data_IF_538126329108
#
_entry.id   IF_538126329108
#
_cell.length_a   1.000
_cell.length_b   1.000
_cell.length_c   1.000
_cell.angle_alpha   90.00
_cell.angle_beta   90.00
_cell.angle_gamma   90.00
#
_symmetry.space_group_name_H-M   'P 1'
#
loop_
_entity.id
_entity.type
_entity.pdbx_description
1 polymer ?
#
# COMPACT_ATOMS: atom_id res chain seq x y z
N UNK A 1 0.01 -11.49 -3.49
CA UNK A 1 -0.91 -10.07 -4.62
C UNK A 1 -0.69 -10.45 -5.56
N UNK A 2 -1.48 -9.96 -6.35
CA UNK A 2 -1.41 -10.20 -8.48
C UNK A 2 -1.10 -8.53 -8.61
N UNK A 3 -0.73 -8.32 -9.43
CA UNK A 3 -0.25 -7.35 -10.09
C UNK A 3 -0.96 -6.05 -10.55
N UNK A 4 -2.27 -6.46 -11.15
CA UNK A 4 -3.58 -5.54 -10.78
C UNK A 4 -4.04 -5.29 -9.45
N UNK A 5 -3.84 -5.98 -8.45
CA UNK A 5 -4.18 -5.45 -7.44
C UNK A 5 -3.08 -4.22 -6.63
N UNK A 6 -1.76 -4.40 -6.94
CA UNK A 6 -0.70 -3.65 -7.02
C UNK A 6 -0.81 -2.29 -7.47
N UNK A 7 -1.32 -2.21 -8.91
CA UNK A 7 -1.44 -1.05 -9.63
C UNK A 7 -2.78 -0.56 -9.45
N UNK A 8 -3.56 -1.01 -8.41
CA UNK A 8 -4.85 0.01 -8.34
C UNK A 8 -4.53 0.16 -6.98
N UNK A 9 -3.24 -0.27 -5.98
CA UNK A 9 -2.98 0.05 -4.99
C UNK A 9 -3.26 1.95 -4.41
N UNK A 10 -4.23 2.09 -3.11
CA UNK A 10 -3.77 3.09 -3.18
C UNK A 10 -2.81 3.60 -1.66
N UNK A 11 -2.52 4.59 -1.27
CA UNK A 11 -1.92 5.02 0.03
C UNK A 11 -2.82 4.76 1.08
N UNK A 12 -4.00 5.22 0.94
CA UNK A 12 -4.68 5.02 1.76
C UNK A 12 -5.51 3.62 2.56
N UNK A 13 -4.79 2.58 1.46
CA UNK A 13 -5.36 1.39 1.74
C UNK A 13 -4.11 0.65 2.32
N UNK A 14 -3.09 1.14 2.59
CA UNK A 14 -1.68 0.59 3.64
C UNK A 14 -1.78 1.53 5.06
N UNK A 15 -1.79 0.20 6.32
CA UNK A 15 -1.91 0.29 7.26
C UNK A 15 -0.76 -0.12 7.40
N UNK A 16 -0.19 0.97 8.15
CA UNK A 16 1.83 1.04 8.66
C UNK A 16 1.82 0.63 9.73
N UNK A 17 0.48 0.68 11.14
CA UNK A 17 0.75 0.43 12.11
C UNK A 17 0.17 -1.17 12.38
N UNK A 18 -0.51 -1.44 11.46
CA UNK A 18 -1.12 -3.11 11.71
C UNK A 18 -0.11 -3.78 10.49
N UNK A 19 0.67 -3.23 9.81
CA UNK A 19 1.36 -3.86 8.50
C UNK A 19 0.55 -4.48 7.73
N UNK A 20 -0.34 -3.77 7.26
CA UNK A 20 -1.42 -4.88 6.69
C UNK A 20 -1.47 -3.96 5.07
N UNK A 21 -1.89 -4.44 4.05
CA UNK A 21 -2.44 -3.86 3.51
C UNK A 21 -3.85 -4.38 2.76
N UNK A 22 -4.54 -3.33 2.85
CA UNK A 22 -5.98 -3.41 2.01
C UNK A 22 -6.31 -3.89 0.64
N UNK A 23 -6.66 -4.96 0.23
CA UNK A 23 -7.22 -4.95 -1.26
C UNK A 23 -8.01 -5.30 -1.67
N UNK A 24 -8.31 -4.03 -2.24
CA UNK A 24 -9.95 -3.78 -2.75
C UNK A 24 -10.44 -4.37 -4.01
N UNK A 25 -11.59 -4.99 -4.16
CA UNK A 25 -11.71 -6.01 -5.42
C UNK A 25 -10.74 -7.28 -5.80
N UNK A 26 -10.17 -7.98 -4.76
CA UNK A 26 -9.82 -8.96 -4.41
C UNK A 26 -11.13 -9.87 -5.06
N UNK A 27 -10.26 -11.49 -5.75
CA UNK A 27 -11.18 -12.34 -6.05
C UNK A 27 -12.55 -12.41 -5.54
N UNK A 28 -13.62 -11.85 -6.41
CA UNK A 28 -15.02 -12.66 -5.97
C UNK A 28 -15.72 -11.27 -5.34
N UNK A 29 -15.01 -10.01 -6.20
CA UNK A 29 -15.13 -8.79 -5.36
C UNK A 29 -15.08 -8.44 -4.13
N UNK A 30 -14.50 -9.21 -2.99
CA UNK A 30 -14.61 -9.74 -1.71
C UNK A 30 -12.85 -8.60 -1.23
N UNK A 31 -13.20 -7.87 -0.61
CA UNK A 31 -12.05 -6.88 0.21
C UNK A 31 -10.90 -8.34 0.95
N UNK A 32 -10.07 -8.27 0.94
CA UNK A 32 -9.06 -8.84 2.08
C UNK A 32 -7.65 -8.12 2.40
N UNK A 33 -7.51 -8.22 3.36
CA UNK A 33 -6.13 -8.29 4.06
C UNK A 33 -4.60 -9.10 3.72
N UNK A 34 -4.13 -8.20 3.66
CA UNK A 34 -2.50 -9.00 3.17
C UNK A 34 -1.51 -8.62 4.40
N UNK A 35 -0.41 -9.21 4.66
CA UNK A 35 0.66 -9.03 5.04
C UNK A 35 1.27 -7.78 4.60
N UNK A 36 2.06 -6.40 4.94
CA UNK A 36 2.78 -5.50 4.65
C UNK A 36 4.09 -5.85 5.16
N UNK A 37 5.15 -6.48 4.47
CA UNK A 37 6.84 -6.33 4.86
C UNK A 37 7.03 -5.29 5.07
N UNK A 38 8.13 -5.15 6.60
CA UNK A 38 8.57 -3.85 6.68
C UNK A 38 9.39 -3.57 5.39
N UNK A 39 9.81 -3.83 4.91
CA UNK A 39 11.11 -3.75 3.62
C UNK A 39 10.75 -3.39 2.96
N UNK A 40 9.27 -4.16 2.30
CA UNK A 40 8.42 -3.25 1.28
C UNK A 40 7.83 -1.58 1.64
N UNK A 41 7.69 -1.64 2.77
CA UNK A 41 7.26 -0.36 3.14
C UNK A 41 8.45 0.89 2.83
N UNK A 42 9.08 0.41 3.56
CA UNK A 42 10.49 1.00 3.07
C UNK A 42 10.80 1.69 1.47
N UNK A 43 10.42 0.70 0.99
CA UNK A 43 10.92 0.67 -1.11
C UNK A 43 9.59 1.22 -1.56
N UNK A 44 8.89 1.54 -1.12
CA UNK A 44 7.19 2.28 -1.52
C UNK A 44 7.80 3.78 -1.18
N UNK A 45 8.09 3.78 0.05
CA UNK A 45 8.58 5.26 0.45
C UNK A 45 9.37 5.91 -0.52
N UNK A 46 10.76 5.30 -0.71
CA UNK A 46 11.81 5.56 -1.65
C UNK A 46 11.28 5.91 -2.79
N UNK A 47 10.34 5.36 -3.54
CA UNK A 47 10.11 4.76 -4.84
C UNK A 47 8.85 6.40 -4.54
N UNK A 48 7.57 6.68 -3.74
CA UNK A 48 7.15 7.51 -3.87
C UNK A 48 7.95 8.96 -3.63
N UNK A 49 8.93 9.05 -3.01
CA UNK A 49 9.89 10.18 -2.49
C UNK A 49 10.53 10.24 -4.06
N UNK A 50 11.21 9.52 -4.80
CA UNK A 50 12.45 9.70 -6.33
C UNK A 50 10.84 10.28 -7.66
N UNK A 51 9.84 9.56 -7.13
CA UNK A 51 8.91 9.95 -8.39
C UNK A 51 8.26 11.09 -8.29
N UNK A 52 8.70 12.00 -7.59
CA UNK A 52 8.62 13.66 -6.90
C UNK A 52 7.11 14.34 -6.74
N UNK A 53 6.48 13.29 -6.33
CA UNK A 53 4.95 13.47 -6.35
C UNK A 53 4.28 13.87 -4.85
N UNK A 54 4.26 15.43 -4.74
CA UNK A 54 4.56 16.42 -4.14
C UNK A 54 2.98 16.09 -2.97
N UNK A 55 3.25 16.30 -1.56
CA UNK A 55 2.84 16.21 -0.67
C UNK A 55 0.96 15.16 -0.48
N UNK A 56 1.60 13.85 0.29
CA UNK A 56 0.35 13.10 0.88
C UNK A 56 0.84 12.62 1.74
N UNK A 57 0.96 13.08 2.90
CA UNK A 57 0.75 12.48 4.33
C UNK A 57 1.36 11.02 4.69
N UNK A 58 2.94 10.92 4.82
CA UNK A 58 3.45 9.46 5.74
C UNK A 58 2.96 9.86 6.87
N UNK A 59 1.39 10.07 7.64
CA UNK A 59 1.74 10.02 8.88
C UNK A 59 1.10 8.70 9.13
N UNK A 60 2.53 8.21 9.73
CA UNK A 60 2.47 7.53 11.33
C UNK A 60 1.42 7.69 11.85
N UNK A 61 0.18 7.07 12.46
CA UNK A 61 -0.64 7.07 13.71
C UNK A 61 -0.78 5.78 13.73
#
# INVERSE_FOLDING_TARGET
MRISELCNLRIADIDSKSKRIKIIQGKGSKDRYTLLPDHLVARLREFYILESRPKGIFIYK
#
